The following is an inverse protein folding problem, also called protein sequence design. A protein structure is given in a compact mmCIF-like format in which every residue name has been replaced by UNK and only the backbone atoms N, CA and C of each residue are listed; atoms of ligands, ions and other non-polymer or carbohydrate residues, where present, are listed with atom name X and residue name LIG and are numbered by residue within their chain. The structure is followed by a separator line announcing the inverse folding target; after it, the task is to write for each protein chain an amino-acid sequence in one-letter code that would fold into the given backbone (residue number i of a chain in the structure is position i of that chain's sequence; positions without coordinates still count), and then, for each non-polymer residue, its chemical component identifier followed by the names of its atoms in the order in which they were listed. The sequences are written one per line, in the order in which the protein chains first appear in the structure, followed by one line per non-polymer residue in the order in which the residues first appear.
data_IF_824359592910
#
_entry.id   IF_824359592910
#
_cell.length_a   1.000
_cell.length_b   1.000
_cell.length_c   1.000
_cell.angle_alpha   90.00
_cell.angle_beta   90.00
_cell.angle_gamma   90.00
#
_symmetry.space_group_name_H-M   'P 1'
#
loop_
_entity.id
_entity.type
_entity.pdbx_description
1 polymer ?
#
# COMPACT_ATOMS: atom_id res chain seq x y z
N UNK A 1 -0.58 -18.40 -14.96
CA UNK A 1 -0.13 -17.33 -14.56
C UNK A 1 0.97 -16.65 -14.88
N UNK A 2 0.62 -15.04 -15.48
CA UNK A 2 1.55 -14.15 -15.74
C UNK A 2 1.71 -12.97 -15.27
N UNK A 3 2.44 -12.90 -14.19
CA UNK A 3 2.89 -11.56 -13.29
C UNK A 3 3.28 -10.59 -14.26
N UNK A 4 3.01 -9.30 -13.86
CA UNK A 4 3.70 -8.55 -14.70
C UNK A 4 5.20 -8.78 -14.73
N UNK A 5 6.21 -8.53 -15.63
CA UNK A 5 7.50 -8.63 -16.01
C UNK A 5 8.34 -7.32 -16.70
N UNK A 6 7.73 -6.91 -16.71
CA UNK A 6 8.16 -5.20 -17.50
C UNK A 6 8.47 -3.70 -16.96
N UNK A 7 8.09 -4.06 -15.32
CA UNK A 7 8.57 -3.48 -14.54
C UNK A 7 9.93 -2.66 -14.37
N UNK A 8 10.17 -1.70 -14.75
CA UNK A 8 11.50 -0.47 -14.12
C UNK A 8 11.10 0.27 -13.73
N UNK A 9 12.09 0.32 -12.80
CA UNK A 9 12.95 -0.73 -12.00
C UNK A 9 12.29 -1.42 -11.00
N UNK A 10 12.95 -2.83 -11.31
CA UNK A 10 12.24 -4.05 -10.89
C UNK A 10 12.86 -3.81 -9.40
N UNK A 11 11.17 -4.22 -8.54
CA UNK A 11 11.87 -4.20 -7.01
C UNK A 11 12.86 -4.80 -6.66
N UNK A 12 13.49 -4.25 -5.57
CA UNK A 12 14.36 -4.71 -4.86
C UNK A 12 14.02 -6.07 -3.75
N UNK A 13 13.43 -5.90 -3.49
CA UNK A 13 12.81 -7.12 -2.53
C UNK A 13 11.07 -7.27 -3.04
N UNK A 14 11.04 -8.89 -3.30
CA UNK A 14 10.16 -9.07 -3.42
C UNK A 14 9.45 -10.57 -3.81
N UNK A 15 8.17 -10.65 -2.97
CA UNK A 15 7.38 -11.85 -2.42
C UNK A 15 6.42 -12.01 -2.88
N UNK A 16 5.62 -12.53 -4.00
CA UNK A 16 5.06 -13.23 -4.21
C UNK A 16 4.11 -14.15 -4.10
N UNK A 17 3.04 -13.97 -3.36
CA UNK A 17 1.72 -14.69 -3.30
C UNK A 17 2.05 -16.31 -3.56
N UNK A 18 2.54 -17.02 -2.87
CA UNK A 18 2.23 -18.74 -3.34
C UNK A 18 0.80 -19.09 -3.32
N UNK A 19 0.83 -20.09 -4.25
CA UNK A 19 -0.86 -20.61 -4.84
C UNK A 19 -1.72 -19.36 -5.15
N UNK A 20 -1.16 -18.05 -5.68
CA UNK A 20 -1.87 -17.51 -6.99
C UNK A 20 -2.15 -18.39 -8.16
N UNK A 21 -3.34 -18.08 -8.66
CA UNK A 21 -3.89 -18.83 -9.97
C UNK A 21 -4.88 -18.02 -10.62
N UNK A 22 -5.21 -16.87 -10.25
CA UNK A 22 -5.86 -15.99 -11.17
C UNK A 22 -5.26 -14.51 -10.84
N UNK A 23 -5.70 -13.49 -12.06
CA UNK A 23 -4.42 -12.24 -11.83
C UNK A 23 -6.23 -11.70 -12.49
N UNK A 24 -7.38 -12.07 -13.01
CA UNK A 24 -8.48 -11.68 -13.58
C UNK A 24 -9.18 -10.47 -12.87
N UNK A 25 -9.37 -10.37 -11.76
CA UNK A 25 -9.76 -9.41 -11.08
C UNK A 25 -8.52 -8.00 -10.82
N UNK A 26 -7.71 -8.74 -10.36
CA UNK A 26 -6.63 -7.30 -10.53
C UNK A 26 -6.64 -6.66 -11.57
N UNK A 27 -6.52 -6.96 -13.12
CA UNK A 27 -6.40 -6.25 -14.11
C UNK A 27 -8.04 -5.82 -14.82
N UNK A 28 -9.42 -5.99 -14.64
CA UNK A 28 -10.30 -6.00 -14.35
C UNK A 28 -10.85 -4.49 -13.41
N UNK A 29 -10.04 -4.95 -12.43
CA UNK A 29 -9.67 -3.56 -11.05
C UNK A 29 -9.12 -1.96 -12.04
N UNK A 30 -7.75 -2.80 -12.28
CA UNK A 30 -7.27 -1.78 -13.30
C UNK A 30 -7.57 -1.30 -14.38
N UNK A 31 -8.25 -1.72 -15.13
CA UNK A 31 -9.22 -1.09 -16.18
C UNK A 31 -10.43 -0.16 -15.62
N UNK A 32 -11.18 -0.72 -14.85
CA UNK A 32 -11.79 -0.23 -14.01
C UNK A 32 -11.40 1.21 -13.50
N UNK A 33 -10.64 1.10 -12.80
CA UNK A 33 -9.94 2.58 -12.11
C UNK A 33 -9.28 3.68 -13.85
N UNK A 34 -8.93 3.13 -14.33
CA UNK A 34 -8.08 3.54 -15.54
C UNK A 34 -9.38 4.22 -16.20
N UNK A 35 -10.21 3.66 -16.48
CA UNK A 35 -11.61 4.16 -16.89
C UNK A 35 -12.19 5.42 -16.44
N UNK A 36 -12.37 5.20 -14.55
CA UNK A 36 -13.28 6.39 -14.09
C UNK A 36 -12.04 7.36 -13.59
N UNK A 37 -10.75 7.21 -13.78
CA UNK A 37 -9.76 8.43 -12.79
C UNK A 37 -9.28 8.97 -14.25
N UNK A 38 -9.18 8.58 -15.64
CA UNK A 38 -8.22 9.16 -16.31
C UNK A 38 -6.83 8.86 -16.66
N UNK A 39 -6.22 8.41 -15.35
CA UNK A 39 -5.07 7.74 -15.42
C UNK A 39 -4.86 6.60 -15.97
N UNK A 40 -3.20 6.15 -16.01
CA UNK A 40 -3.04 4.91 -16.82
C UNK A 40 -1.94 4.37 -15.34
N UNK A 41 -2.27 3.23 -15.00
CA UNK A 41 -1.67 2.21 -14.07
C UNK A 41 0.02 1.94 -14.74
N UNK A 42 1.14 2.56 -14.07
CA UNK A 42 2.40 1.98 -14.62
C UNK A 42 2.62 0.53 -14.53
N UNK A 43 3.63 -0.01 -15.01
CA UNK A 43 4.31 -1.46 -14.58
C UNK A 43 4.20 -1.98 -13.22
N UNK A 44 4.92 -0.82 -12.64
CA UNK A 44 5.28 -1.15 -10.49
C UNK A 44 3.91 -0.86 -10.16
N UNK A 45 3.01 -0.05 -10.59
CA UNK A 45 1.54 -0.39 -9.47
C UNK A 45 0.64 -1.54 -10.37
N UNK A 46 0.62 -1.85 -11.17
CA UNK A 46 -0.02 -3.29 -11.94
C UNK A 46 0.80 -4.32 -11.19
N UNK A 47 1.78 -4.86 -11.13
CA UNK A 47 2.47 -5.50 -10.14
C UNK A 47 1.95 -5.47 -9.13
N UNK A 48 2.03 -4.18 -8.28
CA UNK A 48 1.28 -4.27 -6.70
C UNK A 48 -0.06 -4.90 -6.75
N UNK A 49 -1.30 -4.16 -7.90
CA UNK A 49 -1.97 -4.48 -7.75
C UNK A 49 -2.18 -5.89 -7.95
N UNK A 50 -1.61 -6.60 -8.95
CA UNK A 50 -1.76 -7.73 -9.17
C UNK A 50 -1.31 -8.48 -8.01
N UNK A 51 -0.40 -8.00 -7.15
CA UNK A 51 0.26 -8.96 -5.88
C UNK A 51 -0.92 -8.82 -4.62
N UNK A 52 -1.80 -7.95 -4.94
CA UNK A 52 -2.80 -7.32 -3.56
C UNK A 52 -4.14 -8.41 -4.10
N UNK A 53 -4.27 -8.56 -5.04
CA UNK A 53 -5.56 -8.94 -5.58
C UNK A 53 -6.14 -10.39 -6.66
N UNK A 54 -4.40 -11.06 -6.39
CA UNK A 54 -4.33 -12.67 -7.07
C UNK A 54 -5.13 -13.10 -5.65
N UNK A 55 -5.82 -14.13 -6.59
CA UNK A 55 -6.51 -15.50 -6.04
C UNK A 55 -6.11 -16.53 -6.53
N UNK A 56 -6.27 -17.53 -5.57
CA UNK A 56 -6.47 -19.27 -5.38
C UNK A 56 -7.64 -19.58 -6.09
N UNK A 57 -7.74 -20.77 -6.48
CA UNK A 57 -8.30 -21.55 -7.42
C UNK A 57 -10.07 -21.44 -6.56
N UNK A 58 -10.06 -20.74 -5.53
CA UNK A 58 -11.00 -20.96 -4.53
C UNK A 58 -11.94 -19.90 -4.78
N UNK A 59 -10.75 -19.03 -4.95
CA UNK A 59 -11.27 -17.48 -4.97
C UNK A 59 -11.11 -16.59 -3.87
N UNK A 60 -10.48 -17.03 -2.86
CA UNK A 60 -9.64 -16.42 -1.73
C UNK A 60 -8.52 -15.58 -2.33
N UNK A 61 -8.59 -14.76 -2.05
CA UNK A 61 -7.23 -14.13 -1.75
C UNK A 61 -6.09 -15.08 -1.65
N UNK A 62 -4.80 -14.78 -2.55
CA UNK A 62 -3.58 -15.66 -2.65
C UNK A 62 -2.98 -15.00 -1.28
N UNK A 63 -2.83 -13.76 -1.00
CA UNK A 63 -2.42 -13.48 0.36
C UNK A 63 -3.24 -12.48 0.74
N UNK A 64 -2.71 -13.04 2.48
CA UNK A 64 -4.11 -11.94 3.65
C UNK A 64 -3.47 -11.50 3.96
N UNK A 65 -2.12 -11.84 4.01
CA UNK A 65 -1.08 -10.15 4.31
C UNK A 65 -0.29 -9.58 3.11
N UNK A 66 -0.10 -7.92 2.40
CA UNK A 66 0.46 -7.85 1.68
C UNK A 66 1.26 -6.38 2.42
N UNK A 67 2.50 -5.95 1.75
CA UNK A 67 3.18 -5.22 2.22
C UNK A 67 3.56 -4.26 0.79
N UNK A 68 3.54 -3.36 0.71
CA UNK A 68 4.18 -2.32 -0.22
C UNK A 68 5.08 -1.51 0.58
N UNK A 69 6.26 -1.66 0.07
CA UNK A 69 7.53 -0.59 0.82
C UNK A 69 7.75 0.68 -0.84
N UNK A 70 7.82 1.90 -0.79
CA UNK A 70 8.67 2.75 -1.06
C UNK A 70 8.22 4.00 -1.01
N UNK A 71 9.62 4.90 -1.72
CA UNK A 71 9.67 6.19 -1.11
C UNK A 71 8.36 7.05 -1.21
N UNK A 72 8.40 8.43 -0.47
CA UNK A 72 7.46 8.93 -0.98
C UNK A 72 7.21 9.69 -2.45
N UNK A 73 6.05 9.78 -2.23
CA UNK A 73 5.41 10.62 -3.76
C UNK A 73 6.05 9.52 -4.80
N UNK A 74 5.21 8.37 -4.78
CA UNK A 74 5.82 7.37 -5.74
C UNK A 74 4.48 6.21 -6.38
N UNK A 75 3.36 6.80 -5.94
CA UNK A 75 2.42 6.79 -6.39
C UNK A 75 1.56 5.19 -5.73
N UNK A 76 1.58 5.08 -4.65
CA UNK A 76 1.34 4.12 -3.86
C UNK A 76 -0.44 4.37 -3.39
N UNK A 77 -0.85 6.11 -3.12
CA UNK A 77 -2.59 6.21 -3.49
C UNK A 77 -2.93 5.48 -4.40
N UNK A 78 -2.64 5.88 -5.73
CA UNK A 78 -2.96 4.96 -6.87
C UNK A 78 -3.36 3.50 -6.91
N UNK A 79 -2.73 3.14 -6.46
CA UNK A 79 -2.37 1.24 -5.75
C UNK A 79 -3.34 1.14 -4.94
N UNK A 80 -3.84 1.75 -3.82
CA UNK A 80 -4.80 1.48 -2.85
C UNK A 80 -5.82 1.92 -3.64
N UNK A 81 -6.49 3.14 -4.03
CA UNK A 81 -7.80 3.54 -4.60
C UNK A 81 -8.11 2.69 -5.76
N UNK A 82 -7.23 1.76 -6.49
CA UNK A 82 -7.94 0.42 -7.97
C UNK A 82 -8.08 -0.06 -6.69
N UNK A 83 -7.76 -0.63 -5.76
CA UNK A 83 -8.48 -1.89 -4.75
C UNK A 83 -9.00 -1.35 -4.03
N UNK A 84 -9.75 -0.17 -3.53
CA UNK A 84 -10.38 0.13 -2.75
C UNK A 84 -11.46 0.26 -3.96
N UNK A 85 -11.63 1.09 -4.76
CA UNK A 85 -12.77 1.46 -5.85
C UNK A 85 -13.03 -0.31 -6.15
N UNK A 86 -12.44 -1.12 -6.79
CA UNK A 86 -13.15 -2.47 -7.18
C UNK A 86 -13.65 -3.16 -5.85
N UNK A 87 -13.32 -3.37 -4.85
CA UNK A 87 -13.77 -4.04 -3.58
C UNK A 87 -15.00 -3.12 -3.44
N UNK A 88 -15.16 -1.69 -3.43
CA UNK A 88 -16.40 -1.04 -3.05
C UNK A 88 -17.70 -1.12 -4.35
N UNK A 89 -17.34 -1.64 -5.58
CA UNK A 89 -18.17 -1.43 -6.87
C UNK A 89 -18.41 -3.00 -7.08
N UNK A 90 -17.41 -3.25 -6.94
CA UNK A 90 -18.00 -4.83 -7.38
C UNK A 90 -17.94 -6.01 -6.79
N UNK A 91 -17.43 -5.97 -5.73
CA UNK A 91 -17.45 -6.71 -4.59
C UNK A 91 -18.51 -6.22 -3.21
N UNK A 92 -18.81 -5.37 -3.32
CA UNK A 92 -19.31 -4.70 -2.01
C UNK A 92 -18.89 -4.51 -1.06
N UNK A 93 -17.67 -4.39 -0.74
CA UNK A 93 -16.49 -4.85 0.33
C UNK A 93 -17.02 -4.10 1.61
N UNK A 94 -16.50 -4.13 2.63
CA UNK A 94 -16.39 -3.71 4.26
C UNK A 94 -15.13 -3.31 4.23
N UNK A 95 -14.84 -1.96 4.08
CA UNK A 95 -13.03 -1.42 3.87
C UNK A 95 -12.83 -0.39 4.95
N UNK A 96 -11.79 -0.91 5.86
CA UNK A 96 -11.65 -0.19 6.98
C UNK A 96 -10.22 0.33 6.40
N UNK A 97 -10.19 1.81 5.65
CA UNK A 97 -8.37 2.59 5.43
C UNK A 97 -8.25 3.57 6.90
N UNK A 98 -6.99 2.88 7.67
CA UNK A 98 -6.63 4.00 8.61
C UNK A 98 -5.23 4.43 8.35
N UNK A 99 -4.52 5.69 8.79
CA UNK A 99 -3.81 6.55 8.33
C UNK A 99 -3.48 6.83 9.65
N UNK A 100 -2.08 7.67 10.15
CA UNK A 100 -1.61 7.70 11.16
C UNK A 100 -2.36 9.15 11.52
N UNK A 101 -2.74 10.38 10.51
CA UNK A 101 -3.12 11.39 11.19
C UNK A 101 -4.57 11.89 10.42
N UNK A 102 -5.07 12.47 11.50
CA UNK A 102 -6.06 13.32 11.07
C UNK A 102 -6.14 14.34 9.88
N UNK A 103 -5.00 14.95 9.45
CA UNK A 103 -5.25 16.10 8.55
C UNK A 103 -4.86 14.79 7.01
N UNK A 104 -4.21 14.12 7.05
CA UNK A 104 -3.82 13.42 6.04
C UNK A 104 -5.25 12.30 5.91
N UNK A 105 -5.95 12.02 6.89
CA UNK A 105 -7.33 11.39 6.32
C UNK A 105 -8.22 11.94 5.52
N UNK A 106 -8.18 13.25 6.40
CA UNK A 106 -9.71 14.14 5.98
C UNK A 106 -9.06 14.72 3.94
N UNK A 107 -7.93 14.93 3.75
CA UNK A 107 -7.65 15.99 2.79
C UNK A 107 -6.58 14.83 1.66
N UNK A 108 -6.30 13.58 1.97
CA UNK A 108 -6.06 12.71 1.26
C UNK A 108 -6.46 11.24 0.67
N UNK A 109 -6.48 10.35 1.77
CA UNK A 109 -7.25 9.18 1.62
C UNK A 109 -8.76 9.23 0.88
N UNK A 110 -9.71 9.71 1.66
CA UNK A 110 -10.96 9.90 1.49
C UNK A 110 -11.06 10.50 0.32
N UNK A 111 -10.80 12.37 0.30
CA UNK A 111 -10.79 12.77 -1.06
C UNK A 111 -9.98 12.40 -2.51
N UNK A 112 -9.18 11.62 -2.50
CA UNK A 112 -8.66 10.84 -3.64
C UNK A 112 -9.66 10.26 -4.27
N UNK A 113 -10.35 8.88 -3.35
CA UNK A 113 -11.79 8.24 -3.65
C UNK A 113 -12.97 8.80 -4.05
N UNK A 114 -13.24 9.82 -3.30
CA UNK A 114 -14.26 10.71 -3.61
C UNK A 114 -13.96 11.74 -4.99
N UNK A 115 -12.94 12.28 -5.42
CA UNK A 115 -12.73 12.68 -6.62
C UNK A 115 -12.94 11.34 -8.23
N UNK A 116 -12.45 10.53 -7.96
CA UNK A 116 -13.09 9.62 -9.18
C UNK A 116 -14.34 9.43 -9.08
N UNK A 117 -14.54 9.12 -7.71
CA UNK A 117 -16.41 8.60 -7.40
C UNK A 117 -17.37 10.43 -8.18
N UNK A 118 -17.12 10.80 -7.84
CA UNK A 118 -18.07 12.50 -8.21
C UNK A 118 -17.43 13.16 -9.47
N UNK A 119 -16.60 12.75 -10.49
CA UNK A 119 -16.33 13.40 -11.51
C UNK A 119 -16.81 11.72 -12.24
N UNK A 120 -17.14 10.95 -11.99
CA UNK A 120 -18.30 9.97 -12.49
C UNK A 120 -18.94 9.74 -12.35
N UNK A 121 -20.24 10.00 -13.44
CA UNK A 121 -21.87 10.22 -13.06
C UNK A 121 -22.51 8.54 -12.88
N UNK A 122 -21.67 7.79 -13.35
CA UNK A 122 -21.96 6.74 -12.94
C UNK A 122 -21.74 5.91 -11.64
N UNK A 123 -20.80 6.04 -11.31
CA UNK A 123 -20.30 5.73 -9.38
C UNK A 123 -20.81 6.83 -8.97
N UNK A 124 -20.82 8.11 -9.41
CA UNK A 124 -21.70 8.82 -8.32
C UNK A 124 -23.14 8.40 -8.31
N UNK A 125 -24.03 7.74 -8.68
CA UNK A 125 -25.30 7.00 -8.99
C UNK A 125 -25.14 5.60 -8.19
N UNK A 126 -24.48 5.22 -7.78
CA UNK A 126 -23.85 3.89 -7.17
C UNK A 126 -23.56 4.29 -5.56
N UNK A 127 -23.45 5.74 -5.28
CA UNK A 127 -22.81 6.47 -3.78
C UNK A 127 -24.29 6.02 -3.06
N UNK A 128 -24.22 5.93 -2.03
CA UNK A 128 -25.71 5.85 -1.20
C UNK A 128 -25.78 7.01 0.00
N UNK A 129 -24.43 7.06 -0.10
CA UNK A 129 -24.09 8.27 1.00
C UNK A 129 -22.71 8.58 1.52
N UNK A 130 -22.13 9.86 1.62
CA UNK A 130 -21.27 10.60 2.07
C UNK A 130 -21.14 11.14 3.55
N UNK A 131 -20.04 10.66 4.61
CA UNK A 131 -19.57 11.28 5.60
C UNK A 131 -18.70 11.97 5.50
N UNK A 132 -18.06 13.25 5.82
CA UNK A 132 -17.11 14.30 5.44
C UNK A 132 -16.55 14.69 6.78
N UNK A 133 -17.42 14.60 7.95
CA UNK A 133 -17.25 14.93 9.21
C UNK A 133 -15.94 14.36 9.90
N UNK A 134 -15.45 15.32 10.85
CA UNK A 134 -14.01 14.95 11.22
C UNK A 134 -14.21 13.43 12.53
N UNK A 135 -13.63 12.34 12.17
CA UNK A 135 -14.00 11.05 12.75
C UNK A 135 -15.00 9.93 12.43
N UNK A 136 -15.63 10.75 11.15
CA UNK A 136 -16.72 9.99 10.83
C UNK A 136 -16.79 9.44 8.95
N UNK A 137 -15.77 9.98 8.69
CA UNK A 137 -15.43 10.14 7.42
C UNK A 137 -15.78 8.84 6.96
N UNK A 138 -16.61 8.45 6.00
CA UNK A 138 -17.08 7.43 5.02
C UNK A 138 -17.62 7.29 4.01
N UNK A 139 -17.98 6.48 3.26
CA UNK A 139 -18.66 6.09 2.01
C UNK A 139 -19.61 5.22 1.63
N UNK A 140 -20.32 5.35 1.90
CA UNK A 140 -21.20 3.91 1.37
C UNK A 140 -22.04 3.69 0.18
N UNK A 141 -22.06 2.63 -0.18
CA UNK A 141 -22.57 2.16 -1.82
C UNK A 141 -23.86 1.44 -1.88
N UNK A 142 -24.79 1.56 -2.58
CA UNK A 142 -26.09 1.03 -2.99
C UNK A 142 -26.02 -0.16 -2.79
N UNK A 143 -24.83 -0.99 -3.27
CA UNK A 143 -24.59 -2.25 -3.06
C UNK A 143 -24.25 -3.11 -1.59
N UNK A 144 -24.29 -2.40 -1.41
CA UNK A 144 -23.77 -2.75 0.63
C UNK A 144 -22.36 -2.14 0.86
N UNK A 145 -21.42 -2.14 -0.45
CA UNK A 145 -19.87 -1.55 -0.05
C UNK A 145 -19.41 -0.35 0.92
N UNK A 146 -18.82 -0.18 1.94
CA UNK A 146 -18.56 0.68 2.83
C UNK A 146 -17.19 0.59 2.84
N UNK A 147 -16.81 2.12 2.94
CA UNK A 147 -15.31 2.76 3.37
C UNK A 147 -15.29 3.30 4.57
N UNK A 148 -14.52 3.08 5.74
CA UNK A 148 -14.59 3.76 6.44
C UNK A 148 -12.82 4.22 6.63
N UNK A 149 -12.70 5.76 6.81
CA UNK A 149 -11.51 6.16 6.88
C UNK A 149 -11.07 6.71 8.62
N UNK A 150 -10.26 6.48 9.46
CA UNK A 150 -10.24 6.37 10.59
C UNK A 150 -8.09 6.61 10.94
N UNK A 151 -8.45 7.33 11.71
CA UNK A 151 -6.85 7.42 12.42
C UNK A 151 -6.78 6.22 13.59
N UNK A 152 -5.35 5.47 13.52
CA UNK A 152 -5.23 4.64 14.63
C UNK A 152 -4.86 5.38 15.86
N UNK A 153 -4.87 6.72 15.71
CA UNK A 153 -4.84 7.21 16.99
C UNK A 153 -5.63 7.40 17.71
N UNK A 154 -6.43 6.88 19.41
CA UNK A 154 -7.00 7.08 19.96
C UNK A 154 -8.59 5.90 20.00
N UNK A 155 -8.01 4.92 19.38
CA UNK A 155 -8.54 3.82 19.03
C UNK A 155 -9.60 3.53 17.78
N UNK A 156 -8.66 4.02 16.72
CA UNK A 156 -9.59 4.13 15.59
C UNK A 156 -10.27 3.15 14.84
N UNK A 157 -9.98 1.76 15.61
CA UNK A 157 -10.73 0.42 15.02
C UNK A 157 -12.17 0.12 15.78
N UNK A 158 -12.24 0.50 16.74
CA UNK A 158 -13.39 0.54 18.05
C UNK A 158 -14.40 0.73 16.86
N UNK A 159 -15.78 -0.44 17.26
CA UNK A 159 -17.14 -0.12 16.69
C UNK A 159 -17.36 -0.34 14.64
N UNK A 160 -16.04 -1.25 14.56
CA UNK A 160 -16.32 -1.56 12.74
C UNK A 160 -15.98 -2.93 12.89
N UNK A 161 -16.74 -3.88 12.49
CA UNK A 161 -17.07 -5.29 13.16
C UNK A 161 -16.84 -6.20 11.17
N UNK A 162 -16.56 -6.79 11.32
CA UNK A 162 -16.82 -7.74 9.93
C UNK A 162 -15.99 -7.14 8.40
N UNK A 163 -14.80 -6.96 8.99
CA UNK A 163 -14.05 -5.96 7.78
C UNK A 163 -13.42 -7.21 6.95
N UNK A 164 -13.99 -6.52 5.68
CA UNK A 164 -13.22 -7.74 4.49
C UNK A 164 -11.79 -6.98 4.16
N UNK A 165 -11.42 -5.55 4.13
CA UNK A 165 -9.85 -5.27 4.31
C UNK A 165 -9.63 -4.19 4.79
N UNK A 166 -8.34 -4.58 5.56
CA UNK A 166 -7.91 -3.66 6.26
C UNK A 166 -6.46 -2.70 5.92
N UNK A 167 -6.53 -1.63 4.94
CA UNK A 167 -5.56 -0.93 4.78
C UNK A 167 -4.81 -0.36 5.67
N UNK A 168 -4.02 -0.37 6.05
CA UNK A 168 -2.57 0.32 7.04
C UNK A 168 -2.11 1.38 6.11
N UNK A 169 -2.11 2.52 5.96
CA UNK A 169 -1.41 3.61 5.14
C UNK A 169 -0.31 4.23 6.32
N UNK A 170 0.79 4.56 5.49
CA UNK A 170 2.03 5.09 6.54
C UNK A 170 1.79 4.12 7.44
N UNK A 171 2.14 2.90 7.01
CA UNK A 171 2.89 1.40 7.79
C UNK A 171 3.90 1.62 8.91
N UNK A 172 5.19 2.48 8.71
CA UNK A 172 6.29 3.13 9.10
C UNK A 172 5.65 3.81 10.49
N UNK A 173 4.48 4.29 10.63
CA UNK A 173 3.76 4.95 12.29
C UNK A 173 2.49 3.93 12.19
N UNK A 174 3.08 2.55 12.18
CA UNK A 174 1.64 1.95 12.92
C UNK A 174 2.59 1.07 14.10
N UNK A 175 2.29 1.02 15.33
CA UNK A 175 3.13 0.32 16.20
C UNK A 175 1.87 -0.81 16.58
N UNK A 176 2.67 -1.79 17.26
CA UNK A 176 2.01 -3.03 17.46
C UNK A 176 1.01 -3.08 18.27
N UNK A 177 0.86 -2.13 19.07
CA UNK A 177 -0.74 -1.61 19.96
C UNK A 177 -1.47 -1.67 19.14
N UNK A 178 -1.72 -0.50 18.27
CA UNK A 178 -2.64 -0.05 17.27
C UNK A 178 -2.91 -1.02 16.65
N UNK A 179 -1.96 -2.06 16.41
CA UNK A 179 -2.47 -3.09 15.00
C UNK A 179 -3.24 -4.35 15.96
N UNK A 180 -2.98 -4.55 17.31
CA UNK A 180 -3.28 -5.32 17.81
C UNK A 180 -5.00 -4.67 18.15
N UNK A 181 -5.21 -3.09 18.55
CA UNK A 181 -6.27 -3.44 18.28
C UNK A 181 -7.28 -3.36 17.36
N UNK A 182 -7.17 -3.08 16.18
CA UNK A 182 -7.33 -2.79 14.91
C UNK A 182 -7.60 -4.67 13.83
N UNK A 183 -6.62 -5.28 14.20
CA UNK A 183 -6.56 -6.48 13.29
C UNK A 183 -7.75 -7.65 13.65
N UNK A 184 -8.02 -7.44 15.39
CA UNK A 184 -9.29 -8.46 15.21
C UNK A 184 -10.43 -8.65 14.51
N UNK A 185 -10.30 -7.23 13.79
CA UNK A 185 -11.75 -6.56 13.10
C UNK A 185 -11.90 -7.56 11.91
N UNK A 186 -10.99 -8.46 11.24
CA UNK A 186 -11.22 -8.99 10.06
C UNK A 186 -11.28 -10.45 10.60
N UNK A 187 -11.29 -10.52 11.82
CA UNK A 187 -11.71 -12.05 12.50
C UNK A 187 -12.92 -13.14 11.52
N UNK A 188 -14.13 -11.85 11.85
CA UNK A 188 -15.43 -12.58 11.27
C UNK A 188 -15.42 -12.65 9.86
N UNK A 189 -14.65 -12.30 9.38
CA UNK A 189 -14.54 -12.35 7.68
C UNK A 189 -13.80 -13.73 7.55
N UNK A 190 -14.69 -14.68 6.23
CA UNK A 190 -13.96 -15.44 5.18
C UNK A 190 -12.50 -15.59 4.78
N UNK A 191 -12.42 -14.19 4.08
CA UNK A 191 -11.39 -14.05 3.20
C UNK A 191 -11.03 -12.80 3.16
N UNK A 192 -10.47 -12.49 4.83
CA UNK A 192 -10.16 -11.06 5.33
C UNK A 192 -8.57 -10.91 4.59
N UNK A 193 -8.25 -9.20 4.24
CA UNK A 193 -7.00 -9.14 3.70
C UNK A 193 -6.06 -8.06 4.68
N UNK A 194 -5.16 -7.37 4.92
CA UNK A 194 -4.36 -6.86 5.75
C UNK A 194 -3.74 -6.06 4.38
N UNK A 195 -3.86 -4.75 4.03
CA UNK A 195 -2.64 -4.55 2.99
C UNK A 195 -2.07 -3.17 4.01
N UNK A 196 -0.90 -3.42 3.99
CA UNK A 196 0.11 -2.66 4.55
C UNK A 196 0.86 -1.97 3.87
N UNK A 197 0.92 -0.50 3.79
CA UNK A 197 1.44 0.09 2.86
C UNK A 197 2.62 1.52 3.44
N UNK A 198 3.73 1.71 3.60
CA UNK A 198 4.57 2.68 4.33
C UNK A 198 6.04 2.79 3.02
N UNK A 199 6.06 3.74 3.74
CA UNK A 199 7.77 4.26 3.40
C UNK A 199 8.77 3.51 4.33
N UNK A 200 10.13 4.02 4.32
CA UNK A 200 11.10 3.66 5.15
C UNK A 200 10.81 3.68 6.92
N UNK A 201 11.23 2.79 7.47
CA UNK A 201 11.04 2.39 8.82
C UNK A 201 11.70 3.73 9.72
N UNK A 202 11.26 4.38 10.99
CA UNK A 202 11.80 5.23 11.60
C UNK A 202 11.99 4.53 13.18
N UNK A 203 13.24 4.22 13.47
CA UNK A 203 13.67 3.70 14.14
C UNK A 203 12.51 2.43 15.21
N UNK A 204 12.62 2.49 16.47
CA UNK A 204 11.49 1.58 17.06
C UNK A 204 10.21 1.72 17.12
N UNK A 205 10.04 3.12 16.42
CA UNK A 205 8.55 3.07 16.22
C UNK A 205 7.36 1.87 15.51
N UNK A 206 8.67 1.62 14.04
CA UNK A 206 8.44 1.08 13.44
C UNK A 206 8.46 -0.76 13.29
N UNK A 207 8.80 -0.97 14.49
CA UNK A 207 9.09 -2.63 14.67
C UNK A 207 7.71 -3.58 13.96
N UNK A 208 6.45 -2.95 14.41
CA UNK A 208 5.44 -3.85 13.20
C UNK A 208 5.53 -3.77 11.60
N UNK A 209 6.10 -2.47 11.45
CA UNK A 209 6.30 -2.57 10.03
C UNK A 209 7.75 -3.01 9.30
N UNK A 210 8.84 -3.22 10.43
CA UNK A 210 9.94 -4.12 10.15
C UNK A 210 9.39 -5.86 10.09
N UNK A 211 8.66 -5.77 11.19
CA UNK A 211 8.27 -7.06 10.81
C UNK A 211 7.36 -7.83 9.97
N UNK A 212 6.83 -7.15 8.76
CA UNK A 212 6.10 -7.35 7.74
C UNK A 212 7.47 -7.40 6.59
N UNK A 213 8.31 -6.54 6.83
CA UNK A 213 9.24 -6.43 5.79
C UNK A 213 10.23 -7.76 6.26
N UNK A 214 10.31 -8.15 7.26
CA UNK A 214 11.56 -9.35 7.36
C UNK A 214 10.92 -11.13 7.16
N UNK A 215 9.42 -10.57 7.17
CA UNK A 215 8.43 -11.92 6.22
C UNK A 215 9.61 -11.97 5.18
N UNK A 216 9.01 -10.80 3.95
CA UNK A 216 9.83 -10.88 2.53
C UNK A 216 10.99 -11.44 2.35
N UNK A 217 12.13 -10.47 3.49
CA UNK A 217 13.14 -11.43 3.36
C UNK A 217 13.71 -12.57 3.98
N UNK A 218 12.77 -13.17 4.86
CA UNK A 218 12.66 -14.24 4.99
C UNK A 218 12.31 -15.41 3.94
N UNK A 219 11.77 -14.72 3.33
CA UNK A 219 11.16 -15.73 2.23
C UNK A 219 9.98 -16.39 2.57
N UNK A 220 9.03 -16.08 3.05
CA UNK A 220 7.61 -16.25 3.83
C UNK A 220 6.57 -17.11 2.92
N UNK A 221 6.46 -18.35 2.97
CA UNK A 221 5.96 -19.25 2.15
C UNK A 221 4.07 -19.14 2.66
N UNK A 222 3.97 -18.57 3.51
CA UNK A 222 2.01 -18.47 3.82
C UNK A 222 1.21 -17.65 3.02
N UNK A 223 0.13 -17.19 3.20
CA UNK A 223 -0.52 -16.37 2.30
C UNK A 223 -0.21 -14.86 2.83
N UNK A 224 1.18 -14.48 2.13
CA UNK A 224 1.69 -12.91 2.11
C UNK A 224 2.22 -12.93 0.71
N UNK A 225 2.58 -11.05 0.41
CA UNK A 225 3.03 -10.77 -0.78
C UNK A 225 3.71 -9.56 -0.10
N UNK A 226 4.87 -9.31 -0.64
CA UNK A 226 5.32 -7.82 -0.47
C UNK A 226 6.31 -7.92 -1.73
N UNK A 227 6.66 -6.25 -1.74
CA UNK A 227 6.52 -5.46 -3.25
C UNK A 227 7.59 -4.08 -2.63
N UNK A 228 8.67 -3.98 -2.94
CA UNK A 228 9.63 -2.66 -1.90
C UNK A 228 10.32 -2.52 -2.80
N UNK A 229 10.47 -0.81 -2.98
CA UNK A 229 11.47 -0.12 -4.12
C UNK A 229 12.29 0.54 -2.80
N UNK A 230 13.54 0.01 -2.70
CA UNK A 230 14.52 0.52 -1.87
C UNK A 230 15.59 0.93 -2.67
N UNK A 231 16.69 1.70 -2.33
CA UNK A 231 17.71 1.95 -2.71
C UNK A 231 18.67 0.51 -2.26
N UNK A 232 18.26 0.76 -0.98
CA UNK A 232 18.87 -0.50 -0.16
C UNK A 232 19.20 -1.95 -0.50
N UNK A 233 20.61 -2.92 0.17
CA UNK A 233 20.49 -4.02 -0.11
C UNK A 233 20.29 -4.47 0.99
N UNK A 234 19.18 -5.53 1.49
CA UNK A 234 18.96 -5.86 2.58
C UNK A 234 18.80 -7.56 2.71
N UNK A 235 19.60 -7.87 3.77
CA UNK A 235 19.51 -9.65 3.29
C UNK A 235 19.56 -10.39 5.15
N UNK A 236 19.37 -11.31 5.60
CA UNK A 236 19.25 -12.36 6.41
C UNK A 236 19.69 -13.23 6.77
N UNK A 237 21.12 -13.28 7.58
CA UNK A 237 21.99 -14.26 8.01
C UNK A 237 21.46 -15.52 8.25
N UNK A 238 21.91 -16.50 8.11
CA UNK A 238 21.69 -17.94 8.72
C UNK A 238 21.05 -17.79 10.59
N UNK A 239 21.78 -17.20 11.10
CA UNK A 239 21.68 -16.36 12.79
C UNK A 239 20.32 -15.97 12.59
N UNK A 240 19.75 -14.76 11.60
CA UNK A 240 18.86 -14.24 11.18
C UNK A 240 18.70 -12.68 11.74
N UNK A 241 20.50 -12.43 11.64
CA UNK A 241 20.46 -11.36 11.83
C UNK A 241 20.59 -10.48 10.22
N UNK A 242 19.66 -9.50 10.33
CA UNK A 242 19.57 -8.61 9.53
C UNK A 242 20.53 -7.45 9.11
N UNK A 243 21.21 -7.59 7.86
CA UNK A 243 22.06 -6.95 7.58
C UNK A 243 22.25 -6.20 6.29
N UNK A 244 22.13 -4.91 6.66
CA UNK A 244 21.54 -3.58 5.91
C UNK A 244 23.30 -3.44 4.84
N UNK A 245 23.52 -3.24 3.80
CA UNK A 245 24.97 -2.75 3.30
C UNK A 245 24.40 -0.88 3.05
N UNK A 246 25.87 -0.38 2.93
CA UNK A 246 25.72 0.68 3.10
C UNK A 246 25.77 1.08 1.66
N UNK A 247 24.86 2.34 1.29
CA UNK A 247 24.87 2.83 0.15
C UNK A 247 25.58 3.77 -0.38
N UNK A 248 25.76 4.35 -1.08
CA UNK A 248 26.97 5.59 -2.18
C UNK A 248 25.45 6.54 -1.99
N UNK A 249 24.73 7.63 -1.59
CA UNK A 249 24.10 8.31 -1.09
C UNK A 249 24.06 8.96 -2.58
N UNK A 250 25.06 9.18 -3.22
CA UNK A 250 25.43 10.44 -4.16
C UNK A 250 25.43 9.67 -5.56
N UNK A 251 25.14 8.08 -5.24
CA UNK A 251 24.83 7.55 -7.10
C UNK A 251 23.43 7.67 -7.31
N UNK A 252 23.36 8.43 -8.80
CA UNK A 252 21.68 8.12 -9.35
C UNK A 252 21.65 7.72 -10.02
N UNK A 253 22.29 6.31 -9.80
CA UNK A 253 21.36 4.67 -10.55
C UNK A 253 20.40 4.42 -9.05
N UNK A 254 21.34 4.53 -8.10
CA UNK A 254 20.53 4.19 -6.75
C UNK A 254 19.21 4.89 -6.94
N UNK A 255 19.38 6.30 -7.09
CA UNK A 255 17.93 7.03 -7.11
C UNK A 255 16.85 6.51 -8.09
N UNK A 256 16.74 6.31 -9.37
CA UNK A 256 16.19 5.96 -10.37
C UNK A 256 15.55 4.55 -9.97
N UNK A 257 16.40 3.42 -9.18
CA UNK A 257 16.05 2.15 -8.53
C UNK A 257 15.14 2.08 -7.59
N UNK A 258 15.31 3.12 -7.05
CA UNK A 258 14.45 3.03 -5.71
C UNK A 258 13.15 3.77 -6.10
N UNK A 259 12.76 4.64 -7.14
CA UNK A 259 11.92 5.34 -7.71
C UNK A 259 11.50 5.37 -8.84
N UNK A 260 9.80 4.03 -8.85
CA UNK A 260 9.23 4.04 -9.74
C UNK A 260 8.82 4.49 -10.42
N UNK A 261 7.79 5.80 -9.92
CA UNK A 261 7.54 6.88 -10.40
C UNK A 261 8.46 7.47 -11.78
N UNK A 262 9.90 7.53 -11.41
CA UNK A 262 10.33 8.27 -12.27
C UNK A 262 10.41 7.86 -14.12
N UNK A 263 11.16 6.60 -13.27
CA UNK A 263 10.86 5.66 -14.82
C UNK A 263 9.09 5.84 -15.51
N UNK A 264 7.58 5.79 -14.84
CA UNK A 264 6.80 6.17 -15.58
C UNK A 264 6.76 7.38 -15.83
N UNK A 265 8.11 9.11 -16.12
CA UNK A 265 7.74 9.88 -15.80
C UNK A 265 6.79 10.69 -15.45
N UNK A 266 6.86 10.53 -14.14
CA UNK A 266 6.03 11.05 -12.88
C UNK A 266 6.34 12.01 -12.16
N UNK A 267 6.37 13.31 -11.45
CA UNK A 267 6.30 14.00 -10.38
C UNK A 267 7.59 14.70 -10.80
N UNK A 268 8.55 15.22 -10.25
CA UNK A 268 9.47 16.47 -10.44
C UNK A 268 11.06 15.82 -11.18
N UNK A 269 10.80 14.43 -11.48
CA UNK A 269 11.81 13.85 -12.46
C UNK A 269 13.05 13.81 -11.11
N UNK A 270 14.11 13.51 -12.03
CA UNK A 270 15.48 13.10 -11.45
C UNK A 270 16.03 14.90 -10.63
N UNK A 271 15.69 16.19 -11.55
CA UNK A 271 15.92 17.46 -10.64
C UNK A 271 15.32 17.64 -9.65
N UNK A 272 14.50 17.38 -9.45
CA UNK A 272 13.29 17.58 -8.06
C UNK A 272 14.29 16.49 -7.01
N UNK A 273 14.85 15.57 -7.41
CA UNK A 273 15.53 14.66 -6.03
C UNK A 273 17.06 15.18 -6.17
N UNK A 274 17.30 15.68 -6.96
CA UNK A 274 18.32 16.26 -6.77
C UNK A 274 18.68 17.68 -6.07
N UNK A 275 17.73 18.66 -6.35
CA UNK A 275 17.32 19.86 -5.42
C UNK A 275 16.71 19.38 -3.56
N UNK A 276 15.81 17.72 -3.50
CA UNK A 276 16.15 17.27 -2.44
C UNK A 276 17.09 17.14 -1.66
N UNK A 277 18.17 16.46 -2.63
CA UNK A 277 19.75 16.16 -1.75
C UNK A 277 20.33 17.30 -1.02
N UNK A 278 19.91 18.70 -2.08
CA UNK A 278 20.48 19.75 -1.20
C UNK A 278 20.03 20.16 0.08
N UNK A 279 18.64 19.94 0.01
CA UNK A 279 17.67 20.98 1.00
C UNK A 279 17.81 19.87 2.48
N UNK A 280 17.49 18.26 2.47
CA UNK A 280 17.27 17.70 3.57
C UNK A 280 18.46 15.99 3.26
N UNK A 281 19.61 17.12 3.82
CA UNK A 281 21.08 15.30 2.96
C UNK A 281 20.73 14.43 3.78
N UNK A 282 20.42 14.81 5.17
CA UNK A 282 20.54 13.80 6.38
C UNK A 282 19.44 12.80 6.68
N UNK A 283 18.19 13.29 5.70
CA UNK A 283 17.26 12.39 5.59
C UNK A 283 16.78 12.27 4.16
N UNK A 284 17.37 12.48 3.41
CA UNK A 284 17.47 11.81 1.75
C UNK A 284 16.98 10.68 1.68
N UNK A 285 18.19 10.00 2.13
CA UNK A 285 18.49 8.33 2.19
C UNK A 285 17.33 7.85 2.46
N UNK A 286 16.52 8.34 3.55
CA UNK A 286 15.13 7.59 4.19
C UNK A 286 13.89 8.15 3.60
N UNK A 287 13.99 9.63 3.05
CA UNK A 287 12.80 10.04 2.69
C UNK A 287 12.88 9.56 1.17
N UNK A 288 13.72 9.52 0.09
CA UNK A 288 13.79 9.72 -1.03
C UNK A 288 14.60 8.08 -1.50
N UNK A 289 14.77 7.40 -0.66
CA UNK A 289 16.01 6.00 -1.30
C UNK A 289 15.31 4.92 -0.86
N UNK A 290 14.07 4.80 -0.03
CA UNK A 290 13.69 4.12 0.83
C UNK A 290 14.91 3.37 1.80
N UNK A 291 15.60 3.89 2.53
CA UNK A 291 16.57 3.33 3.10
C UNK A 291 16.36 3.26 4.94
N UNK A 292 15.85 2.06 4.96
CA UNK A 292 15.69 1.72 6.70
C UNK A 292 16.32 2.70 7.59
N UNK A 293 15.54 3.00 9.02
CA UNK A 293 16.26 3.02 10.44
C UNK A 293 16.90 1.11 10.73
N UNK A 294 18.20 1.14 11.56
CA UNK A 294 18.36 -0.46 11.64
C UNK A 294 17.01 -0.87 12.30
N UNK A 295 16.77 -2.22 12.45
CA UNK A 295 15.71 -2.82 13.08
C UNK A 295 15.43 -2.81 14.64
N UNK A 296 15.10 -2.80 15.31
CA UNK A 296 14.97 -2.37 17.00
C UNK A 296 15.21 -3.51 17.90
#
# INVERSE_FOLDING_TARGET
MNWPSDVSPPPRILSLPPGAESLDEAEAAIELWEHYSGKTADPSQRLVVCMMMAQQADGRWAAATTGREMPRQNGKGDEVEIVELWGLVQRGEAILHTVHDAVMLASQAQQRLLSVVENAPDLRKKVKRTWRGTGQQRIEFRNGGVIWYRTRTGGGGRGVDDIDRLVVDEAQHATEEQMAAVAPTLLANSNPQLNAMGTSAVGSLSAWWWGIRLRALAGDSGRFGYVGHTAETVTISADGVVIQEPINVEDRALWASANPALAAGRGGGMEFLEEQYRVIPTTFAREHLGVWDPPP
#
